data_IF_586967241402
#
_entry.id   IF_586967241402
#
_cell.length_a   1.000
_cell.length_b   1.000
_cell.length_c   1.000
_cell.angle_alpha   90.00
_cell.angle_beta   90.00
_cell.angle_gamma   90.00
#
_symmetry.space_group_name_H-M   'P 1'
#
loop_
_entity.id
_entity.type
_entity.pdbx_description
1 polymer ?
#
# COMPACT_ATOMS: atom_id res chain seq x y z
N UNK A 1 32.15 -18.82 22.24
CA UNK A 1 32.22 -17.78 23.32
C UNK A 1 31.36 -16.35 22.34
N UNK A 2 31.66 -15.99 22.21
CA UNK A 2 31.53 -14.35 21.41
C UNK A 2 31.14 -14.86 20.33
N UNK A 3 31.05 -15.61 19.45
CA UNK A 3 30.36 -16.56 18.18
C UNK A 3 29.39 -16.13 18.64
N UNK A 4 28.38 -15.99 19.31
CA UNK A 4 26.94 -16.16 19.40
C UNK A 4 26.51 -14.43 19.09
N UNK A 5 27.13 -13.64 19.37
CA UNK A 5 26.30 -12.85 18.96
C UNK A 5 25.90 -12.49 17.66
N UNK A 6 26.67 -12.87 17.02
CA UNK A 6 26.58 -12.86 15.32
C UNK A 6 25.29 -13.45 15.33
N UNK A 7 24.73 -14.48 15.79
CA UNK A 7 23.40 -15.37 15.22
C UNK A 7 22.36 -13.94 15.09
N UNK A 8 22.53 -13.83 16.62
CA UNK A 8 21.16 -13.13 16.66
C UNK A 8 20.54 -12.10 15.58
N UNK A 9 21.43 -11.17 15.25
CA UNK A 9 21.39 -10.10 14.23
C UNK A 9 20.26 -11.17 12.87
N UNK A 10 21.26 -12.09 13.28
CA UNK A 10 20.12 -12.40 11.81
C UNK A 10 18.96 -12.63 11.58
N UNK A 11 18.30 -12.94 12.52
CA UNK A 11 16.90 -12.74 12.79
C UNK A 11 16.04 -12.02 12.48
N UNK A 12 16.67 -10.55 12.66
CA UNK A 12 16.57 -9.40 12.35
C UNK A 12 16.35 -9.36 11.02
N UNK A 13 16.78 -9.58 10.11
CA UNK A 13 16.88 -9.14 8.98
C UNK A 13 15.89 -9.97 8.32
N UNK A 14 15.37 -11.01 8.50
CA UNK A 14 13.82 -11.33 7.98
C UNK A 14 12.75 -11.11 8.33
N UNK A 15 12.21 -9.84 8.95
CA UNK A 15 11.55 -9.17 9.43
C UNK A 15 10.70 -8.41 8.57
N UNK A 16 11.26 -7.61 8.15
CA UNK A 16 10.66 -6.66 6.94
C UNK A 16 10.22 -7.46 5.83
N UNK A 17 10.88 -8.27 5.04
CA UNK A 17 10.57 -8.74 4.05
C UNK A 17 9.13 -9.61 3.65
N UNK A 18 8.31 -9.77 5.14
CA UNK A 18 7.16 -10.44 4.92
C UNK A 18 5.98 -9.76 4.66
N UNK A 19 6.02 -8.46 4.58
CA UNK A 19 4.94 -7.36 4.34
C UNK A 19 4.53 -7.38 3.17
N UNK A 20 5.59 -7.49 2.40
CA UNK A 20 5.66 -7.16 0.58
C UNK A 20 4.61 -8.25 0.16
N UNK A 21 4.93 -9.51 0.59
CA UNK A 21 4.38 -10.75 0.19
C UNK A 21 2.84 -10.78 0.30
N UNK A 22 2.10 -10.24 1.19
CA UNK A 22 0.96 -9.85 1.59
C UNK A 22 -0.38 -9.37 0.77
N UNK A 23 -0.02 -8.62 -0.49
CA UNK A 23 -0.40 -8.25 -1.32
C UNK A 23 0.07 -8.21 -2.66
N UNK A 24 -0.63 -9.61 -3.10
CA UNK A 24 0.60 -9.84 -4.39
C UNK A 24 0.06 -8.98 -5.62
N UNK A 25 -1.17 -8.62 -5.67
CA UNK A 25 -1.69 -7.82 -6.59
C UNK A 25 -1.64 -6.54 -6.91
N UNK A 26 -0.81 -5.89 -5.85
CA UNK A 26 -0.19 -4.63 -5.86
C UNK A 26 1.09 -4.62 -6.31
N UNK A 27 1.37 -3.81 -7.32
CA UNK A 27 2.70 -3.68 -7.95
C UNK A 27 3.65 -3.07 -7.11
N UNK A 28 4.76 -3.47 -7.46
CA UNK A 28 5.93 -2.30 -6.12
C UNK A 28 6.03 -0.57 -7.00
N UNK A 29 5.74 0.01 -6.55
CA UNK A 29 6.29 1.59 -6.87
C UNK A 29 5.90 2.59 -6.02
N UNK A 30 5.93 3.82 -6.71
CA UNK A 30 6.17 4.98 -5.59
C UNK A 30 4.30 4.98 -4.70
N UNK A 31 4.52 4.88 -3.78
CA UNK A 31 2.92 5.08 -3.09
C UNK A 31 2.54 3.77 -2.41
N UNK A 32 3.07 2.53 -3.09
CA UNK A 32 2.34 1.80 -2.81
C UNK A 32 1.99 1.17 -1.10
N UNK A 33 3.26 1.61 -0.41
CA UNK A 33 3.26 1.56 1.19
C UNK A 33 2.30 2.12 1.43
N UNK A 34 2.65 3.49 1.05
CA UNK A 34 1.09 4.16 1.70
C UNK A 34 -0.28 3.81 1.73
N UNK A 35 -0.67 3.11 0.41
CA UNK A 35 -1.74 2.84 0.09
C UNK A 35 -2.43 1.28 1.02
N UNK A 36 -1.27 0.86 0.85
CA UNK A 36 -1.50 -0.15 2.10
C UNK A 36 -1.56 -0.13 3.42
N UNK A 37 -1.21 0.48 3.84
CA UNK A 37 -1.25 1.59 5.15
C UNK A 37 -2.12 1.96 5.60
N UNK A 38 -2.46 2.70 4.17
CA UNK A 38 -4.14 3.67 4.73
C UNK A 38 -5.16 2.39 4.22
N UNK A 39 -5.71 1.73 3.49
CA UNK A 39 -6.21 1.49 2.77
C UNK A 39 -6.51 -0.05 3.54
N UNK A 40 -5.70 -0.82 3.76
CA UNK A 40 -5.90 -1.74 5.23
C UNK A 40 -6.65 -1.48 6.47
N UNK A 41 -6.97 -0.10 6.82
CA UNK A 41 -7.41 0.16 7.93
C UNK A 41 -9.13 -0.29 8.20
N UNK A 42 -9.97 -0.82 6.63
CA UNK A 42 -11.24 -1.17 6.53
C UNK A 42 -11.44 -2.44 5.86
N UNK A 43 -10.30 -2.73 4.99
CA UNK A 43 -10.45 -3.61 4.02
C UNK A 43 -9.29 -4.22 3.44
N UNK A 44 -9.50 -4.73 2.75
CA UNK A 44 -8.34 -5.66 1.79
C UNK A 44 -7.59 -4.65 0.49
N UNK A 45 -6.33 -4.29 1.02
CA UNK A 45 -6.40 -3.03 -0.50
C UNK A 45 -6.39 -3.87 -1.89
N UNK A 46 -6.05 -4.93 -1.89
CA UNK A 46 -6.17 -5.40 -2.78
C UNK A 46 -7.66 -5.49 -3.91
N UNK A 47 -8.58 -4.87 -3.54
CA UNK A 47 -9.93 -4.85 -4.21
C UNK A 47 -9.78 -3.39 -4.89
N UNK A 48 -8.58 -3.00 -5.00
CA UNK A 48 -8.30 -1.40 -6.02
C UNK A 48 -7.93 -2.15 -7.06
N UNK A 49 -7.23 -3.35 -7.20
CA UNK A 49 -6.27 -4.09 -8.06
C UNK A 49 -7.59 -4.20 -9.19
N UNK A 50 -8.43 -4.94 -8.68
CA UNK A 50 -9.93 -5.17 -9.67
C UNK A 50 -10.09 -3.96 -10.39
N UNK A 51 -10.50 -2.37 -10.11
CA UNK A 51 -11.16 -1.19 -10.44
C UNK A 51 -10.43 -0.90 -11.91
N UNK A 52 -9.70 -0.46 -11.92
CA UNK A 52 -8.81 0.16 -13.57
C UNK A 52 -9.77 1.56 -13.86
N UNK A 53 -9.43 2.44 -13.44
CA UNK A 53 -10.15 3.49 -13.23
C UNK A 53 -9.48 4.46 -13.89
N UNK A 54 -9.70 5.86 -14.50
CA UNK A 54 -9.29 6.78 -15.37
C UNK A 54 -8.71 7.65 -13.87
N UNK A 55 -8.17 8.94 -13.74
CA UNK A 55 -7.54 9.63 -12.63
C UNK A 55 -8.57 10.22 -12.35
N UNK A 56 -10.00 10.89 -12.92
CA UNK A 56 -10.93 11.22 -11.87
C UNK A 56 -11.56 10.05 -11.27
N UNK A 57 -11.77 8.81 -11.85
CA UNK A 57 -12.61 7.88 -11.24
C UNK A 57 -11.54 7.53 -9.94
N UNK A 58 -10.01 7.30 -9.67
CA UNK A 58 -9.93 6.93 -8.94
C UNK A 58 -9.66 8.25 -7.63
N UNK A 59 -9.49 9.33 -8.28
CA UNK A 59 -9.60 10.75 -7.23
C UNK A 59 -11.33 10.76 -6.38
N UNK A 60 -12.01 9.87 -7.21
CA UNK A 60 -13.54 10.12 -6.68
C UNK A 60 -13.39 9.06 -5.52
N UNK A 61 -12.51 7.71 -5.85
CA UNK A 61 -12.70 6.84 -4.99
C UNK A 61 -12.13 6.93 -3.50
N UNK A 62 -10.92 7.79 -4.04
CA UNK A 62 -9.85 7.52 -2.50
C UNK A 62 -10.95 9.12 -2.01
N UNK A 63 -11.52 10.15 -2.59
CA UNK A 63 -12.43 11.01 -1.71
C UNK A 63 -13.12 10.57 -1.00
N UNK A 64 -13.96 9.14 -1.31
CA UNK A 64 -14.98 8.37 -1.09
C UNK A 64 -14.76 7.68 0.32
N UNK A 65 -13.69 6.94 0.21
CA UNK A 65 -12.51 6.37 1.22
C UNK A 65 -12.45 7.35 2.25
N UNK A 66 -12.29 8.43 2.02
CA UNK A 66 -11.76 9.42 3.15
C UNK A 66 -12.79 9.96 4.17
N UNK A 67 -13.89 10.09 3.04
CA UNK A 67 -15.41 10.31 3.65
C UNK A 67 -15.67 8.86 4.68
N UNK A 68 -15.45 8.18 4.26
CA UNK A 68 -15.91 6.69 5.56
C UNK A 68 -14.88 7.00 6.12
N UNK A 69 -13.90 7.27 6.38
CA UNK A 69 -13.35 7.26 7.82
C UNK A 69 -11.44 7.15 7.85
N UNK A 70 -11.26 7.17 6.53
CA UNK A 70 -9.95 6.69 6.12
C UNK A 70 -9.19 7.22 6.85
N UNK A 71 -7.78 6.73 7.97
CA UNK A 71 -6.81 7.95 8.34
C UNK A 71 -5.75 8.47 7.56
N UNK A 72 -5.46 9.49 7.05
CA UNK A 72 -4.37 10.24 6.07
C UNK A 72 -4.32 10.97 5.97
N UNK A 73 -3.54 11.93 5.67
CA UNK A 73 -2.93 13.42 5.72
C UNK A 73 -3.63 13.14 4.11
N UNK A 74 -3.91 15.04 3.49
CA UNK A 74 -4.39 15.03 2.27
C UNK A 74 -3.12 14.82 1.34
N UNK A 75 -1.90 15.20 1.64
CA UNK A 75 -0.75 14.52 0.66
C UNK A 75 -0.40 13.26 0.64
N UNK A 76 -1.37 12.12 1.44
CA UNK A 76 -1.12 10.85 2.04
C UNK A 76 -2.31 10.05 0.81
N UNK A 77 -3.55 10.77 0.52
CA UNK A 77 -4.30 10.53 -0.53
C UNK A 77 -3.43 10.80 -1.79
N UNK A 78 -3.46 12.31 -1.84
CA UNK A 78 -2.49 12.36 -3.00
C UNK A 78 -1.55 11.49 -3.77
N UNK A 79 -0.82 10.77 -2.66
CA UNK A 79 0.25 9.96 -3.27
C UNK A 79 -0.53 8.67 -3.45
N UNK A 80 -1.82 8.20 -2.64
CA UNK A 80 -2.40 6.98 -3.15
C UNK A 80 -2.72 7.21 -4.58
N UNK A 81 -3.55 8.34 -4.91
CA UNK A 81 -4.38 8.48 -6.17
C UNK A 81 -3.38 8.19 -6.97
N UNK A 82 -2.19 8.60 -7.28
CA UNK A 82 -1.19 8.57 -8.01
C UNK A 82 -0.54 7.11 -8.39
N UNK A 83 -0.43 6.74 -6.93
CA UNK A 83 0.06 5.18 -7.25
C UNK A 83 -1.34 4.69 -7.94
N UNK A 84 -2.45 4.57 -7.85
CA UNK A 84 -3.45 3.67 -8.30
C UNK A 84 -3.93 4.31 -9.85
N UNK A 85 -3.56 5.74 -10.07
CA UNK A 85 -3.76 6.26 -11.27
C UNK A 85 -2.63 5.58 -12.48
N UNK A 86 -1.03 5.52 -11.85
CA UNK A 86 -0.38 4.54 -12.39
C UNK A 86 -0.22 3.22 -12.73
N UNK A 87 -0.89 2.33 -11.96
CA UNK A 87 -0.73 1.25 -11.74
C UNK A 87 -1.85 0.09 -12.16
N UNK A 88 -3.31 0.83 -11.77
CA UNK A 88 -4.71 0.44 -12.79
C UNK A 88 -5.19 1.56 -13.46
N UNK A 89 -5.00 1.71 -14.44
CA UNK A 89 -5.55 2.88 -15.18
C UNK A 89 -6.73 2.12 -16.05
N UNK A 90 -7.46 3.28 -16.62
CA UNK A 90 -8.62 2.44 -16.71
C UNK A 90 -8.10 1.91 -18.61
N UNK A 91 -8.78 0.80 -18.99
CA UNK A 91 -8.21 -0.25 -19.96
C UNK A 91 -9.11 0.81 -21.33
#
# INVERSE_FOLDING_TARGET
MRKFAVAVLLGLAATPALADDDFKDLPPGEGRDVMVRVCSQCHSPEIAAHQNLDAQGWKDLVNQMANNGANATDAEFDIITKYLTATFPSK
#
